data_IF_611458904315
#
_entry.id   IF_611458904315
#
_cell.length_a   1.000
_cell.length_b   1.000
_cell.length_c   1.000
_cell.angle_alpha   90.00
_cell.angle_beta   90.00
_cell.angle_gamma   90.00
#
_symmetry.space_group_name_H-M   'P 1'
#
loop_
_entity.id
_entity.type
_entity.pdbx_description
1 polymer ?
#
# COMPACT_ATOMS: atom_id res chain seq x y z
N UNK A 1 22.18 8.72 -8.48
CA UNK A 1 22.27 7.05 -7.69
C UNK A 1 21.15 7.68 -6.84
N UNK A 2 19.75 7.61 -7.16
CA UNK A 2 18.92 7.37 -6.22
C UNK A 2 18.90 6.81 -4.49
N UNK A 3 19.08 7.11 -3.89
CA UNK A 3 19.11 6.73 -2.44
C UNK A 3 18.26 6.41 -2.15
N UNK A 4 18.33 4.83 -1.83
CA UNK A 4 17.12 3.85 -0.67
C UNK A 4 16.66 4.46 0.01
N UNK A 5 15.03 4.75 -0.08
CA UNK A 5 14.42 5.74 0.67
C UNK A 5 14.26 5.01 2.38
N UNK A 6 14.42 5.34 3.62
CA UNK A 6 14.54 5.07 4.63
C UNK A 6 12.83 4.26 4.61
N UNK A 7 12.13 4.34 3.89
CA UNK A 7 10.75 3.29 3.79
C UNK A 7 10.47 2.88 2.51
N UNK A 8 11.16 1.65 2.01
CA UNK A 8 11.07 1.08 1.04
C UNK A 8 9.39 0.51 0.78
N UNK A 9 8.94 1.15 1.19
CA UNK A 9 7.58 0.00 1.29
C UNK A 9 6.31 1.56 1.48
N UNK A 10 5.02 1.50 0.45
CA UNK A 10 4.26 2.90 0.13
C UNK A 10 2.86 2.38 0.04
N UNK A 11 1.44 2.51 0.57
CA UNK A 11 0.45 2.11 0.19
C UNK A 11 -0.16 3.07 0.01
N UNK A 12 -1.03 3.18 -1.25
CA UNK A 12 -1.94 4.01 -1.52
C UNK A 12 -3.51 3.41 -1.35
N UNK A 13 -4.24 3.76 -0.61
CA UNK A 13 -5.57 3.24 -0.31
C UNK A 13 -6.51 4.39 -1.56
N UNK A 14 -7.17 3.61 -2.56
CA UNK A 14 -8.79 4.06 -2.82
C UNK A 14 -10.01 3.70 -2.45
N UNK A 15 -10.56 4.97 -2.33
CA UNK A 15 -12.05 5.02 -2.06
C UNK A 15 -12.91 5.82 -2.80
N UNK A 16 -14.26 5.02 -3.29
CA UNK A 16 -15.30 5.47 -4.64
C UNK A 16 -14.39 6.00 -5.70
N UNK A 17 -13.14 4.93 -5.87
CA UNK A 17 -12.48 5.89 -7.52
C UNK A 17 -11.75 7.14 -7.12
N UNK A 18 -11.42 7.36 -5.61
CA UNK A 18 -10.51 8.46 -5.23
C UNK A 18 -9.30 8.35 -4.33
N UNK A 19 -7.93 8.66 -4.87
CA UNK A 19 -7.04 7.83 -4.15
C UNK A 19 -7.13 8.86 -2.80
N UNK A 20 -6.71 8.05 -1.71
CA UNK A 20 -6.23 8.46 -0.56
C UNK A 20 -4.95 8.89 -0.25
N UNK A 21 -4.38 9.51 0.94
CA UNK A 21 -3.08 9.68 0.97
C UNK A 21 -2.25 8.22 0.83
N UNK A 22 -1.06 8.68 0.27
CA UNK A 22 0.19 7.33 0.33
C UNK A 22 0.86 7.18 1.50
N UNK A 23 0.82 6.01 1.86
CA UNK A 23 1.27 6.14 3.60
C UNK A 23 2.91 5.31 3.12
N UNK A 24 3.98 5.51 3.96
CA UNK A 24 5.20 5.34 3.44
C UNK A 24 5.59 4.50 4.47
N UNK A 25 5.82 3.35 4.83
CA UNK A 25 6.45 2.38 5.43
C UNK A 25 8.12 1.61 5.52
N UNK A 26 8.80 1.03 7.02
CA UNK A 26 9.88 0.47 6.72
C UNK A 26 9.79 -0.47 6.68
N UNK A 27 8.89 -1.61 6.27
CA UNK A 27 8.50 -2.52 6.68
C UNK A 27 7.23 -3.33 5.64
N UNK A 28 7.62 -4.52 4.80
CA UNK A 28 6.32 -5.08 4.18
C UNK A 28 5.00 -5.61 5.27
N UNK A 29 5.30 -6.04 6.13
CA UNK A 29 4.45 -6.07 7.23
C UNK A 29 3.50 -4.93 7.53
N UNK A 30 4.34 -3.92 8.20
CA UNK A 30 3.13 -2.88 8.35
C UNK A 30 2.74 -2.17 6.86
N UNK A 31 3.04 -2.08 5.91
CA UNK A 31 2.55 -2.10 4.72
C UNK A 31 1.58 -2.69 4.64
N UNK A 32 1.81 -4.05 4.82
CA UNK A 32 -0.24 -5.38 4.06
C UNK A 32 -1.03 -4.47 5.91
N UNK A 33 -0.57 -4.52 7.08
CA UNK A 33 -1.16 -4.79 8.59
C UNK A 33 -1.99 -2.52 7.85
N UNK A 34 -1.06 -1.87 7.18
CA UNK A 34 -2.14 -0.12 6.47
C UNK A 34 -3.08 -0.81 5.77
N UNK A 35 -2.81 -2.13 4.41
CA UNK A 35 -4.04 -2.56 3.68
C UNK A 35 -4.55 -2.97 4.40
N UNK A 36 -4.88 -3.91 5.20
CA UNK A 36 -6.36 -4.35 5.49
C UNK A 36 -7.01 -3.37 6.77
N UNK A 37 -6.21 -2.42 7.78
CA UNK A 37 -6.83 -1.44 7.91
C UNK A 37 -7.50 -0.73 7.54
N UNK A 38 -7.00 0.11 6.13
CA UNK A 38 -7.58 0.68 5.23
C UNK A 38 -8.68 0.33 4.06
N UNK A 39 -8.44 -1.04 3.89
CA UNK A 39 -9.38 -1.60 3.30
C UNK A 39 -11.65 -1.91 4.13
N UNK A 40 -10.79 -2.21 5.37
CA UNK A 40 -11.32 -2.65 6.76
C UNK A 40 -12.15 -1.33 7.01
N UNK A 41 -11.71 -0.20 7.01
CA UNK A 41 -12.12 1.36 7.11
C UNK A 41 -12.80 2.15 6.07
N UNK A 42 -13.13 1.18 4.54
CA UNK A 42 -13.95 1.44 3.75
C UNK A 42 -13.32 1.78 2.48
N UNK A 43 -11.97 1.69 2.15
CA UNK A 43 -11.41 1.70 1.00
C UNK A 43 -11.56 0.61 -0.04
N UNK A 44 -11.91 0.93 -1.18
CA UNK A 44 -11.87 -0.42 -2.19
C UNK A 44 -10.95 -1.21 -2.28
N UNK A 45 -9.93 -0.75 -2.50
CA UNK A 45 -8.93 -1.05 -2.76
C UNK A 45 -7.54 -0.21 -2.45
N UNK A 46 -6.22 -1.20 -2.04
CA UNK A 46 -4.98 -0.32 -1.65
C UNK A 46 -3.91 -0.68 -2.71
N UNK A 47 -3.52 0.15 -3.33
CA UNK A 47 -2.23 -0.01 -3.92
C UNK A 47 -0.71 -0.57 -3.24
N UNK A 48 -0.25 -1.57 -3.21
CA UNK A 48 1.36 -1.94 -2.63
C UNK A 48 2.42 -1.18 -3.33
N UNK A 49 3.18 -0.40 -3.04
CA UNK A 49 4.43 0.14 -3.75
C UNK A 49 5.59 -0.23 -2.96
N UNK A 50 6.73 -0.86 -3.78
CA UNK A 50 8.29 -1.08 -2.95
C UNK A 50 8.91 -0.44 -3.79
N UNK A 51 10.16 -0.28 -3.14
CA UNK A 51 10.95 0.68 -3.67
C UNK A 51 12.54 -0.40 -4.18
N UNK A 52 12.54 -0.76 -5.01
CA UNK A 52 13.54 -1.72 -6.00
C UNK A 52 14.08 -1.21 -7.17
N UNK A 53 15.87 -1.32 -7.11
CA UNK A 53 16.53 -0.91 -8.45
C UNK A 53 16.66 0.54 -8.86
N UNK A 54 16.54 1.45 -7.91
CA UNK A 54 16.55 3.03 -7.88
C UNK A 54 14.91 3.54 -8.57
N UNK A 55 14.02 2.78 -8.35
CA UNK A 55 12.58 3.47 -8.53
C UNK A 55 11.71 2.24 -7.67
N UNK A 56 10.13 3.13 -7.71
CA UNK A 56 8.73 2.89 -6.80
C UNK A 56 8.45 1.14 -8.47
N UNK A 57 8.35 0.35 -8.09
CA UNK A 57 7.32 -0.51 -8.44
C UNK A 57 6.40 -0.81 -8.03
N UNK A 58 5.20 -1.34 -8.81
CA UNK A 58 4.25 -1.83 -8.20
C UNK A 58 4.63 -3.33 -7.54
N UNK A 59 3.84 -3.66 -6.35
CA UNK A 59 4.17 -4.76 -6.00
C UNK A 59 2.65 -5.85 -6.34
N UNK A 60 1.51 -5.05 -5.50
CA UNK A 60 0.26 -5.58 -5.48
C UNK A 60 -1.02 -4.31 -5.68
N UNK A 61 -1.66 -4.95 -6.03
CA UNK A 61 -3.25 -4.07 -5.98
C UNK A 61 -3.90 -5.18 -4.92
N UNK A 62 -4.42 -4.88 -3.60
CA UNK A 62 -5.01 -5.69 -2.43
C UNK A 62 -6.80 -5.58 -3.15
N UNK A 63 -7.90 -5.94 -2.87
CA UNK A 63 -9.23 -5.08 -3.27
C UNK A 63 -9.75 -6.09 -1.87
N UNK A 64 -10.56 -4.94 -1.19
CA UNK A 64 -11.13 -5.14 -0.07
C UNK A 64 -12.20 -6.63 -0.05
N UNK A 65 -12.65 -6.69 -1.39
CA UNK A 65 -13.62 -7.96 -1.35
C UNK A 65 -12.19 -9.39 -1.30
N UNK A 66 -11.38 -9.20 -1.17
CA UNK A 66 -9.72 -10.39 -1.16
C UNK A 66 -9.47 -10.50 0.47
N UNK A 67 -10.11 -9.85 1.19
CA UNK A 67 -9.92 -9.63 2.65
C UNK A 67 -11.14 -9.89 3.39
N UNK A 68 -11.07 -11.09 3.81
CA UNK A 68 -12.02 -12.16 5.07
C UNK A 68 -12.66 -11.50 5.57
N UNK A 69 -13.71 -10.77 5.92
CA UNK A 69 -14.67 -10.50 7.31
C UNK A 69 -14.33 -11.61 7.93
N UNK A 70 -13.63 -11.34 9.21
CA UNK A 70 -13.23 -12.42 10.43
C UNK A 70 -14.50 -12.36 11.11
#
# INVERSE_FOLDING_TARGET
>A
MTAKPRKPWRVIPTQNGVQLAEVEHTSEAKAFEHVRAALRSGADTAKVMQWSDGRWWHFETVHAEEIPDA
#
